data_IF_383229207622
#
_entry.id   IF_383229207622
#
_cell.length_a   1.000
_cell.length_b   1.000
_cell.length_c   1.000
_cell.angle_alpha   90.00
_cell.angle_beta   90.00
_cell.angle_gamma   90.00
#
_symmetry.space_group_name_H-M   'P 1'
#
loop_
_entity.id
_entity.type
_entity.pdbx_description
1 polymer ?
2 polymer ?
3 polymer ?
4 non-polymer ?
#
loop_
_entity_poly.entity_id
_entity_poly.type
_entity_poly.pdbx_seq_one_letter_code
_entity_poly.pdbx_strand_id
1 'polydeoxyribonucleotide' '(DA)(DG)(DA)(DT)(DA)(DA)(DT)(DG)(DC)(DC)(DA)(DA)(DC)(DA)(DG)(DT)' ?
2 'polydeoxyribonucleotide' '(DA)(DC)(DT)(DG)(DT)(DT)(DG)(DG)(DC)(DA)(DT)(DT)(DA)(DT)(DC)(DT)' ?
#
# COMPACT_ATOMS: atom_id res chain seq x y z
N UNK C 5 -26.64 6.03 -2.96
CA UNK C 5 -26.12 6.15 -1.59
C UNK C 5 -25.07 5.08 -1.35
N UNK C 6 -24.90 4.70 -0.08
CA UNK C 6 -23.98 3.63 0.31
C UNK C 6 -24.66 2.78 1.38
N UNK C 7 -25.60 1.93 0.97
CA UNK C 7 -26.34 1.12 1.97
C UNK C 7 -25.49 0.06 2.64
N UNK C 8 -24.51 -0.50 1.93
CA UNK C 8 -23.72 -1.61 2.45
C UNK C 8 -22.69 -1.10 3.46
N UNK C 9 -22.60 -1.76 4.60
CA UNK C 9 -21.70 -1.34 5.67
C UNK C 9 -20.88 -2.52 6.16
N UNK C 10 -19.65 -2.23 6.58
CA UNK C 10 -18.79 -3.25 7.16
C UNK C 10 -19.33 -3.69 8.51
N UNK C 11 -19.31 -5.01 8.75
CA UNK C 11 -19.81 -5.53 10.02
C UNK C 11 -18.82 -5.30 11.15
N UNK C 12 -17.52 -5.28 10.84
CA UNK C 12 -16.51 -5.16 11.89
C UNK C 12 -16.35 -3.70 12.33
N UNK C 13 -16.28 -2.78 11.38
CA UNK C 13 -16.04 -1.38 11.67
C UNK C 13 -17.06 -0.51 10.93
N UNK C 14 -17.14 0.75 11.35
CA UNK C 14 -18.12 1.69 10.81
C UNK C 14 -17.61 2.24 9.48
N UNK C 15 -17.86 1.48 8.42
CA UNK C 15 -17.52 1.88 7.06
C UNK C 15 -18.73 1.64 6.17
N UNK C 16 -18.74 2.26 5.00
CA UNK C 16 -19.86 2.14 4.09
C UNK C 16 -19.37 2.18 2.65
N UNK C 17 -20.04 1.42 1.79
CA UNK C 17 -19.62 1.28 0.39
C UNK C 17 -20.84 1.14 -0.50
N UNK C 18 -20.64 1.47 -1.78
CA UNK C 18 -21.77 1.59 -2.71
C UNK C 18 -22.36 0.23 -3.06
N UNK C 19 -21.51 -0.74 -3.39
CA UNK C 19 -21.95 -2.02 -3.93
C UNK C 19 -21.30 -3.17 -3.18
N UNK C 20 -21.91 -4.36 -3.20
CA UNK C 20 -21.38 -5.48 -2.41
C UNK C 20 -19.98 -5.91 -2.80
N UNK C 21 -19.58 -5.76 -4.06
CA UNK C 21 -18.24 -6.20 -4.47
C UNK C 21 -17.16 -5.39 -3.75
N UNK C 22 -17.26 -4.06 -3.81
CA UNK C 22 -16.31 -3.22 -3.08
C UNK C 22 -16.47 -3.40 -1.58
N UNK C 23 -17.70 -3.67 -1.11
CA UNK C 23 -17.91 -3.95 0.30
C UNK C 23 -17.08 -5.16 0.75
N UNK C 24 -17.14 -6.25 -0.02
CA UNK C 24 -16.35 -7.43 0.32
C UNK C 24 -14.86 -7.15 0.18
N UNK C 25 -14.47 -6.39 -0.85
CA UNK C 25 -13.06 -6.04 -1.02
C UNK C 25 -12.53 -5.34 0.22
N UNK C 26 -13.34 -4.46 0.83
CA UNK C 26 -12.94 -3.84 2.09
C UNK C 26 -13.01 -4.82 3.25
N UNK C 27 -14.11 -5.58 3.34
CA UNK C 27 -14.40 -6.35 4.54
C UNK C 27 -13.47 -7.54 4.70
N UNK C 28 -12.85 -8.01 3.62
CA UNK C 28 -11.86 -9.07 3.77
C UNK C 28 -10.68 -8.64 4.63
N UNK C 29 -10.40 -7.33 4.71
CA UNK C 29 -9.23 -6.85 5.43
C UNK C 29 -9.25 -7.29 6.88
N UNK C 30 -10.41 -7.22 7.53
CA UNK C 30 -10.50 -7.57 8.95
C UNK C 30 -10.22 -9.03 9.23
N UNK C 31 -10.23 -9.90 8.22
CA UNK C 31 -10.16 -11.34 8.46
C UNK C 31 -8.97 -12.03 7.80
N UNK C 32 -8.15 -11.31 7.03
CA UNK C 32 -7.02 -11.94 6.37
C UNK C 32 -6.03 -12.49 7.40
N UNK C 33 -5.35 -13.56 7.02
CA UNK C 33 -4.34 -14.19 7.87
C UNK C 33 -3.00 -13.53 7.60
N UNK C 34 -2.50 -12.75 8.56
CA UNK C 34 -1.25 -12.02 8.43
C UNK C 34 -0.22 -12.57 9.40
N UNK C 35 0.70 -13.43 8.95
CA UNK C 35 1.68 -14.02 9.87
C UNK C 35 3.02 -13.31 9.94
N UNK C 36 3.21 -12.20 9.22
CA UNK C 36 4.53 -11.57 9.14
C UNK C 36 4.53 -10.20 9.82
N UNK C 37 5.09 -10.08 11.01
CA UNK C 37 5.16 -8.79 11.69
C UNK C 37 6.39 -7.99 11.30
N UNK C 38 6.25 -6.68 11.36
CA UNK C 38 7.36 -5.77 11.17
C UNK C 38 8.05 -5.53 12.52
N UNK C 39 9.37 -5.72 12.54
CA UNK C 39 10.12 -5.54 13.78
C UNK C 39 10.13 -4.08 14.25
N UNK C 40 9.84 -3.14 13.35
CA UNK C 40 9.79 -1.74 13.75
C UNK C 40 8.47 -1.42 14.43
N UNK C 41 7.36 -1.57 13.68
CA UNK C 41 6.02 -1.38 14.20
C UNK C 41 5.26 -2.69 14.07
N UNK C 42 4.39 -2.96 15.05
CA UNK C 42 3.73 -4.24 15.14
C UNK C 42 2.76 -4.57 14.01
N UNK C 43 2.83 -3.80 12.93
CA UNK C 43 1.94 -4.03 11.79
C UNK C 43 2.21 -5.40 11.17
N UNK C 44 1.13 -6.10 10.82
CA UNK C 44 1.21 -7.44 10.27
C UNK C 44 0.99 -7.42 8.76
N UNK C 45 1.46 -8.47 8.10
CA UNK C 45 1.39 -8.54 6.65
C UNK C 45 1.19 -9.99 6.20
N UNK C 46 0.68 -10.14 4.98
CA UNK C 46 0.42 -11.47 4.44
C UNK C 46 1.66 -12.12 3.86
N UNK C 47 2.51 -11.35 3.18
CA UNK C 47 3.70 -11.87 2.53
C UNK C 47 4.94 -11.15 3.04
N UNK C 48 6.03 -11.89 3.19
CA UNK C 48 7.26 -11.33 3.75
C UNK C 48 7.81 -10.22 2.88
N UNK C 49 7.67 -10.33 1.57
CA UNK C 49 8.09 -9.26 0.69
C UNK C 49 7.35 -7.96 0.98
N UNK C 50 6.04 -8.06 1.24
CA UNK C 50 5.28 -6.88 1.63
C UNK C 50 5.81 -6.28 2.92
N UNK C 51 6.15 -7.14 3.89
CA UNK C 51 6.66 -6.65 5.17
C UNK C 51 7.99 -5.93 5.00
N UNK C 52 8.91 -6.50 4.21
CA UNK C 52 10.19 -5.85 3.98
C UNK C 52 10.02 -4.53 3.23
N UNK C 53 9.11 -4.51 2.24
CA UNK C 53 8.82 -3.27 1.54
C UNK C 53 8.29 -2.21 2.50
N UNK C 54 7.42 -2.61 3.43
CA UNK C 54 6.95 -1.66 4.45
C UNK C 54 8.10 -1.16 5.31
N UNK C 55 9.00 -2.06 5.71
CA UNK C 55 10.16 -1.65 6.49
C UNK C 55 10.96 -0.58 5.74
N UNK C 56 11.03 -0.69 4.41
CA UNK C 56 11.68 0.35 3.62
C UNK C 56 11.11 1.73 3.94
N UNK C 57 9.78 1.82 4.10
CA UNK C 57 9.14 3.12 4.32
C UNK C 57 9.51 3.74 5.66
N UNK C 58 9.88 2.92 6.65
CA UNK C 58 10.22 3.47 7.97
C UNK C 58 11.48 4.33 7.91
N UNK C 59 12.33 4.15 6.90
CA UNK C 59 13.42 5.09 6.67
C UNK C 59 12.84 6.45 6.27
N UNK C 60 13.42 7.51 6.84
CA UNK C 60 12.94 8.85 6.61
C UNK C 60 12.88 9.26 5.15
N UNK C 61 14.02 9.32 4.48
CA UNK C 61 14.05 9.69 3.08
C UNK C 61 13.53 8.55 2.21
N UNK C 62 12.77 8.92 1.18
CA UNK C 62 12.31 7.93 0.22
C UNK C 62 13.46 7.57 -0.74
N UNK C 63 13.77 6.28 -0.89
CA UNK C 63 15.02 5.90 -1.57
C UNK C 63 15.11 6.29 -3.04
N UNK C 64 14.15 5.87 -3.86
CA UNK C 64 14.25 6.08 -5.30
C UNK C 64 14.03 7.55 -5.65
N UNK C 65 14.73 7.99 -6.70
CA UNK C 65 14.69 9.38 -7.10
C UNK C 65 14.90 9.48 -8.60
N UNK C 66 14.55 10.63 -9.15
CA UNK C 66 14.68 10.91 -10.58
C UNK C 66 15.97 11.67 -10.84
N UNK C 67 16.75 11.22 -11.82
CA UNK C 67 18.00 11.88 -12.15
C UNK C 67 17.77 13.29 -12.70
N UNK C 68 16.74 13.45 -13.52
CA UNK C 68 16.43 14.74 -14.15
C UNK C 68 15.34 15.51 -13.43
N UNK C 69 14.22 14.86 -13.09
CA UNK C 69 13.13 15.54 -12.42
C UNK C 69 13.48 15.91 -10.99
N UNK C 70 14.38 15.17 -10.35
CA UNK C 70 14.71 15.42 -8.97
C UNK C 70 13.57 15.18 -8.01
N UNK C 71 12.76 14.16 -8.27
CA UNK C 71 11.65 13.80 -7.39
C UNK C 71 12.08 12.64 -6.49
N UNK C 72 11.16 12.20 -5.64
CA UNK C 72 11.39 11.10 -4.72
C UNK C 72 10.26 10.09 -4.85
N UNK C 73 10.61 8.81 -5.00
CA UNK C 73 9.64 7.74 -5.13
C UNK C 73 9.96 6.63 -4.14
N UNK C 74 8.91 6.01 -3.59
CA UNK C 74 9.12 4.94 -2.63
C UNK C 74 9.54 3.64 -3.31
N UNK C 75 8.99 3.35 -4.48
CA UNK C 75 9.15 2.06 -5.13
C UNK C 75 9.79 2.21 -6.50
N UNK C 76 10.47 1.14 -6.93
CA UNK C 76 11.24 1.19 -8.18
C UNK C 76 10.34 1.41 -9.39
N UNK C 77 9.25 0.66 -9.47
CA UNK C 77 8.41 0.73 -10.66
C UNK C 77 7.75 2.09 -10.81
N UNK C 78 7.53 2.81 -9.71
CA UNK C 78 7.02 4.17 -9.81
C UNK C 78 8.03 5.09 -10.47
N UNK C 79 9.31 4.96 -10.11
CA UNK C 79 10.35 5.72 -10.79
C UNK C 79 10.43 5.31 -12.27
N UNK C 80 10.29 4.03 -12.56
CA UNK C 80 10.30 3.58 -13.95
C UNK C 80 9.15 4.18 -14.74
N UNK C 81 7.96 4.23 -14.15
CA UNK C 81 6.82 4.84 -14.81
C UNK C 81 7.01 6.35 -14.99
N UNK C 82 7.60 7.01 -13.99
CA UNK C 82 7.92 8.42 -14.12
C UNK C 82 8.92 8.68 -15.24
N UNK C 83 9.83 7.73 -15.48
CA UNK C 83 10.80 7.89 -16.55
C UNK C 83 10.14 7.95 -17.94
N UNK C 84 8.89 7.51 -18.05
CA UNK C 84 8.17 7.58 -19.32
C UNK C 84 7.79 9.00 -19.71
N UNK C 85 7.85 9.95 -18.78
CA UNK C 85 7.51 11.34 -19.09
C UNK C 85 8.59 12.06 -19.89
N UNK C 86 9.75 11.42 -20.05
CA UNK C 86 10.88 12.02 -20.77
C UNK C 86 11.06 11.34 -22.13
N UNK C 87 9.96 11.02 -22.80
CA UNK C 87 10.01 10.35 -24.10
C UNK C 87 10.59 11.23 -25.20
N UNK C 88 10.71 12.53 -24.97
CA UNK C 88 11.28 13.43 -25.96
C UNK C 88 10.37 13.68 -27.15
X LIG D 1 6.76 -1.26 10.58
X LIG E 1 -14.32 -2.67 7.78
X LIG F 1 11.86 12.69 -14.38
#
# INVERSE_FOLDING_TARGET
GPLGSRPFKCSVCEKTYKDPATLRQHEKTHWLTRPFPCNICGKMFTQRGTMTRHMRSHLGLKPFACDECGMRFTRQYRLTEHMRVHSGEKPYECQLCGGKFTQQRNLISHLRMHTSPS
ZN ZN
ZN ZN
ZN ZN
#
